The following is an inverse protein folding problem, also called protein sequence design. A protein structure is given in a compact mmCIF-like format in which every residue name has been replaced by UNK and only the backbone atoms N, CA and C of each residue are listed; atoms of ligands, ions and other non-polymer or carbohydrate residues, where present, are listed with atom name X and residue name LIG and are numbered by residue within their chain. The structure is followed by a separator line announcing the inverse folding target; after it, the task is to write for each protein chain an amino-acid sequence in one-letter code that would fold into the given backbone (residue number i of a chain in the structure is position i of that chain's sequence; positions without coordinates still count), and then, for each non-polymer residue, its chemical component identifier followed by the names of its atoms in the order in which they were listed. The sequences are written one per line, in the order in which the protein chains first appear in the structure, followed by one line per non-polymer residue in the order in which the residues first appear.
data_IF_711723903166
#
_entry.id   IF_711723903166
#
_cell.length_a   1.000
_cell.length_b   1.000
_cell.length_c   1.000
_cell.angle_alpha   90.00
_cell.angle_beta   90.00
_cell.angle_gamma   90.00
#
_symmetry.space_group_name_H-M   'P 1'
#
loop_
_entity.id
_entity.type
_entity.pdbx_description
1 polymer ?
#
# COMPACT_ATOMS: atom_id res chain seq x y z
N UNK A 1 7.13 -8.84 -26.11
CA UNK A 1 7.76 -8.36 -27.74
C UNK A 1 8.30 -8.44 -28.41
N UNK A 2 9.73 -8.08 -28.24
CA UNK A 2 11.27 -8.09 -28.50
C UNK A 2 10.84 -9.80 -28.78
N UNK A 3 11.13 -10.45 -27.95
CA UNK A 3 10.93 -11.57 -27.92
C UNK A 3 10.46 -12.31 -28.67
N UNK A 4 8.99 -12.45 -28.96
CA UNK A 4 8.13 -13.09 -29.72
C UNK A 4 8.19 -12.52 -31.39
N UNK A 5 9.45 -11.01 -31.55
CA UNK A 5 9.96 -10.58 -32.88
C UNK A 5 10.70 -11.44 -33.54
N UNK A 6 11.68 -11.79 -32.00
CA UNK A 6 13.32 -12.25 -32.72
C UNK A 6 12.20 -13.87 -32.77
N UNK A 7 11.82 -14.27 -32.16
CA UNK A 7 10.87 -15.54 -32.63
C UNK A 7 10.66 -15.72 -33.87
N UNK A 8 9.39 -14.83 -33.63
CA UNK A 8 9.13 -14.95 -35.44
C UNK A 8 9.90 -14.61 -36.70
N UNK A 9 11.06 -13.93 -36.53
CA UNK A 9 12.28 -14.18 -37.12
C UNK A 9 13.32 -15.32 -36.88
N UNK A 10 13.01 -16.44 -36.71
CA UNK A 10 13.41 -17.34 -35.86
C UNK A 10 14.61 -17.37 -35.77
N UNK A 11 15.09 -16.11 -34.97
CA UNK A 11 16.52 -16.22 -34.28
C UNK A 11 16.62 -16.77 -32.90
N UNK A 12 17.28 -16.95 -32.31
CA UNK A 12 17.99 -17.58 -31.20
C UNK A 12 17.84 -16.31 -29.90
N UNK A 13 16.59 -16.49 -28.91
CA UNK A 13 16.07 -16.16 -27.83
C UNK A 13 16.91 -16.44 -26.53
N UNK A 14 17.13 -15.16 -26.36
CA UNK A 14 18.00 -15.33 -25.00
C UNK A 14 17.57 -15.87 -23.84
N UNK A 15 18.35 -16.87 -23.30
CA UNK A 15 17.91 -17.73 -22.05
C UNK A 15 17.10 -16.63 -21.11
N UNK A 16 17.66 -15.15 -20.68
CA UNK A 16 17.55 -14.37 -19.84
C UNK A 16 16.04 -14.00 -19.95
N UNK A 17 15.59 -13.34 -21.79
CA UNK A 17 14.34 -12.97 -21.99
C UNK A 17 13.49 -14.47 -21.69
N UNK A 18 13.76 -15.46 -21.45
CA UNK A 18 13.03 -16.40 -21.63
C UNK A 18 12.13 -16.11 -20.11
N UNK A 19 13.81 -16.50 -19.44
CA UNK A 19 13.18 -16.61 -17.53
C UNK A 19 12.59 -15.05 -17.18
N UNK A 20 12.85 -14.11 -17.80
CA UNK A 20 11.78 -12.69 -17.28
C UNK A 20 10.25 -12.67 -17.74
N UNK A 21 10.25 -13.33 -18.79
CA UNK A 21 8.84 -13.39 -19.56
C UNK A 21 7.63 -14.79 -18.79
N UNK A 22 8.97 -15.86 -18.55
CA UNK A 22 8.09 -16.64 -17.36
C UNK A 22 7.99 -16.26 -16.20
N UNK A 23 8.79 -15.22 -15.48
CA UNK A 23 8.30 -14.87 -13.93
C UNK A 23 7.26 -13.78 -14.14
N UNK A 24 7.85 -13.02 -14.94
CA UNK A 24 7.10 -11.88 -14.99
C UNK A 24 5.32 -12.80 -15.20
N UNK A 25 5.10 -13.62 -16.23
CA UNK A 25 3.69 -14.65 -16.56
C UNK A 25 3.21 -15.02 -15.08
N UNK A 26 4.27 -16.17 -14.12
CA UNK A 26 3.85 -16.16 -13.06
C UNK A 26 3.47 -15.43 -12.11
N UNK A 27 4.17 -14.13 -12.04
CA UNK A 27 3.26 -13.02 -10.90
C UNK A 27 2.16 -12.60 -11.62
N UNK A 28 1.56 -12.40 -13.15
CA UNK A 28 0.92 -12.11 -14.07
C UNK A 28 -0.21 -12.99 -13.13
N UNK A 29 0.04 -14.53 -13.57
CA UNK A 29 -1.07 -15.40 -13.16
C UNK A 29 -1.90 -14.87 -11.93
N UNK A 30 -0.68 -14.73 -11.19
CA UNK A 30 -0.87 -14.58 -9.31
C UNK A 30 -2.21 -13.60 -9.58
N UNK A 31 -1.58 -12.56 -9.89
CA UNK A 31 -2.27 -11.30 -9.62
C UNK A 31 -3.66 -11.39 -10.12
N UNK A 32 -3.85 -11.97 -11.15
CA UNK A 32 -5.28 -11.70 -12.07
C UNK A 32 -5.98 -12.77 -11.18
N UNK A 33 -5.61 -14.26 -11.41
CA UNK A 33 -6.11 -15.58 -11.35
C UNK A 33 -6.22 -16.08 -9.83
N UNK A 34 -5.26 -15.63 -9.32
CA UNK A 34 -5.12 -15.81 -8.37
C UNK A 34 -4.38 -17.75 -8.30
N UNK A 35 -3.77 -18.19 -7.12
CA UNK A 35 -3.89 -19.52 -7.40
C UNK A 35 -4.37 -20.34 -6.16
N UNK A 36 -4.63 -21.85 -6.52
CA UNK A 36 -5.30 -22.51 -5.69
C UNK A 36 -4.54 -22.79 -4.38
N UNK A 37 -5.39 -23.06 -3.42
CA UNK A 37 -4.68 -23.20 -2.19
C UNK A 37 -3.33 -24.11 -1.84
N UNK A 38 -3.53 -25.36 -2.38
CA UNK A 38 -1.94 -25.71 -2.66
C UNK A 38 -0.99 -25.43 -2.83
N UNK A 39 -0.92 -24.62 -4.09
CA UNK A 39 -0.15 -23.99 -4.96
C UNK A 39 0.32 -22.98 -4.17
N UNK A 40 -0.50 -22.28 -3.52
CA UNK A 40 0.09 -20.83 -3.27
C UNK A 40 0.85 -21.26 -1.71
N UNK A 41 0.30 -22.09 -0.84
CA UNK A 41 1.37 -22.76 0.34
C UNK A 41 2.59 -23.10 0.24
N UNK A 42 2.58 -23.97 -1.13
CA UNK A 42 4.16 -23.95 -1.77
C UNK A 42 5.10 -23.34 -2.14
N UNK A 43 3.93 -22.22 -2.86
CA UNK A 43 5.11 -21.08 -3.22
C UNK A 43 5.53 -19.64 -2.76
N UNK A 44 4.62 -20.13 -1.68
CA UNK A 44 4.64 -19.06 -0.46
C UNK A 44 3.67 -17.72 -0.77
N UNK A 45 2.92 -17.62 -1.59
CA UNK A 45 2.07 -16.68 -2.60
C UNK A 45 0.88 -16.41 -1.69
N UNK A 46 0.52 -17.49 -0.83
CA UNK A 46 -0.18 -17.62 0.29
C UNK A 46 -0.01 -16.04 1.27
N UNK A 47 1.12 -15.87 1.42
CA UNK A 47 1.78 -14.87 2.41
C UNK A 47 2.36 -13.65 2.34
N UNK A 48 2.10 -13.55 0.61
CA UNK A 48 2.89 -12.22 -0.23
C UNK A 48 1.20 -11.37 -0.38
N UNK A 49 1.06 -10.18 -0.26
CA UNK A 49 -0.06 -9.84 -0.45
C UNK A 49 -0.19 -9.20 -1.79
N UNK A 50 -1.24 -9.19 -2.83
CA UNK A 50 -1.26 -8.69 -4.28
C UNK A 50 -0.16 -7.33 -4.20
N UNK A 51 -0.12 -6.56 -3.61
CA UNK A 51 0.68 -5.02 -3.37
C UNK A 51 1.63 -5.55 -3.16
N UNK A 52 2.15 -5.93 -2.78
CA UNK A 52 3.56 -6.67 -2.64
C UNK A 52 4.57 -7.40 -3.95
N UNK A 53 3.58 -7.65 -4.31
CA UNK A 53 3.63 -8.39 -5.80
C UNK A 53 4.42 -7.29 -6.94
N UNK A 54 3.68 -6.08 -7.11
CA UNK A 54 3.85 -4.97 -7.48
C UNK A 54 4.74 -4.95 -7.83
N UNK A 55 5.88 -4.41 -6.80
CA UNK A 55 7.03 -4.67 -6.29
C UNK A 55 7.90 -5.42 -7.32
N UNK A 56 7.56 -6.62 -6.86
CA UNK A 56 8.47 -7.80 -7.83
C UNK A 56 7.96 -7.71 -9.26
N UNK A 57 6.72 -7.47 -9.69
CA UNK A 57 6.60 -7.16 -11.12
C UNK A 57 7.79 -6.03 -11.19
N UNK A 58 7.42 -5.07 -11.24
CA UNK A 58 8.24 -3.37 -11.24
C UNK A 58 9.78 -3.69 -11.17
N UNK A 59 10.29 -4.41 -10.66
CA UNK A 59 12.00 -4.45 -10.63
C UNK A 59 11.93 -5.53 -11.89
N UNK A 60 11.60 -6.25 -11.79
CA UNK A 60 11.97 -7.35 -12.82
C UNK A 60 11.35 -6.49 -14.14
N UNK A 61 10.59 -5.62 -14.34
CA UNK A 61 10.13 -5.43 -15.53
C UNK A 61 10.94 -3.96 -15.83
N UNK A 62 11.88 -3.29 -15.19
CA UNK A 62 12.58 -2.47 -15.23
C UNK A 62 13.94 -3.15 -15.78
N UNK A 63 14.57 -4.12 -14.63
CA UNK A 63 15.68 -4.80 -15.37
C UNK A 63 15.35 -5.91 -16.99
N UNK A 64 14.69 -6.01 -17.07
CA UNK A 64 14.08 -6.76 -18.34
C UNK A 64 14.37 -5.70 -19.17
N UNK A 65 13.34 -4.75 -18.89
CA UNK A 65 13.52 -3.37 -20.29
C UNK A 65 15.31 -2.87 -20.33
N UNK A 66 15.79 -2.93 -19.28
CA UNK A 66 17.95 -2.57 -19.73
C UNK A 66 18.02 -2.92 -20.44
N UNK A 67 17.98 -4.49 -19.62
CA UNK A 67 18.54 -6.07 -21.14
C UNK A 67 18.37 -5.51 -22.31
N UNK A 68 16.78 -5.39 -22.78
CA UNK A 68 16.12 -5.22 -24.26
C UNK A 68 17.02 -4.13 -24.63
N UNK A 69 17.06 -3.27 -23.63
CA UNK A 69 17.64 -1.85 -24.55
C UNK A 69 19.12 -1.87 -24.62
N UNK A 70 19.91 -2.70 -23.90
CA UNK A 70 21.26 -3.00 -24.26
C UNK A 70 21.56 -3.82 -25.68
N UNK A 71 20.52 -5.33 -25.43
CA UNK A 71 20.33 -6.05 -26.92
C UNK A 71 20.07 -5.78 -28.26
N UNK A 72 18.95 -4.08 -27.69
CA UNK A 72 18.81 -3.15 -29.40
C UNK A 72 20.03 -2.59 -29.74
N UNK A 73 20.89 -1.96 -28.60
CA UNK A 73 22.18 -0.87 -28.98
C UNK A 73 22.65 -1.62 -30.25
N UNK A 74 22.97 -3.27 -29.82
CA UNK A 74 23.83 -4.02 -30.78
C UNK A 74 23.32 -4.62 -31.92
N UNK A 75 21.76 -4.25 -32.20
CA UNK A 75 21.38 -4.65 -33.49
C UNK A 75 21.44 -3.27 -34.29
N UNK A 76 21.75 -3.83 -35.46
CA UNK A 76 22.19 -2.30 -36.43
C UNK A 76 20.41 -2.47 -37.01
N UNK A 77 19.75 -3.22 -37.08
CA UNK A 77 18.36 -3.00 -37.93
C UNK A 77 17.29 -2.21 -37.13
N UNK A 78 16.70 -1.20 -37.86
CA UNK A 78 15.57 -0.93 -36.88
C UNK A 78 13.84 -1.68 -37.28
N UNK A 79 13.12 -2.19 -36.12
CA UNK A 79 11.99 -2.85 -36.38
C UNK A 79 11.71 -1.76 -37.58
N UNK A 80 10.50 -2.20 -38.40
CA UNK A 80 9.86 -1.70 -39.28
C UNK A 80 8.80 -0.98 -39.25
N UNK A 81 8.40 0.23 -39.66
CA UNK A 81 7.71 1.36 -39.14
C UNK A 81 5.97 0.77 -38.89
N UNK A 82 5.53 -0.07 -39.79
CA UNK A 82 4.27 -1.04 -39.31
C UNK A 82 4.07 -1.74 -37.84
N UNK A 83 5.54 -2.52 -37.64
CA UNK A 83 5.44 -3.10 -36.68
C UNK A 83 5.55 -2.54 -35.13
N UNK A 84 6.37 -1.44 -35.22
CA UNK A 84 6.53 -0.20 -34.09
C UNK A 84 5.13 0.27 -33.92
N UNK A 85 3.93 1.01 -35.04
CA UNK A 85 2.88 1.33 -34.89
C UNK A 85 1.81 0.26 -34.26
N UNK A 86 2.20 -0.97 -35.27
CA UNK A 86 0.95 -2.15 -34.37
C UNK A 86 1.34 -2.66 -33.03
N UNK A 87 2.60 -2.49 -32.33
CA UNK A 87 2.99 -2.60 -30.78
C UNK A 87 2.28 -1.79 -30.03
N UNK A 88 2.38 -0.06 -30.44
CA UNK A 88 2.48 1.19 -29.54
C UNK A 88 0.39 1.08 -29.70
N UNK A 89 0.14 0.92 -30.90
CA UNK A 89 -1.29 0.76 -31.00
C UNK A 89 -2.39 -0.50 -30.26
N UNK A 90 -1.28 -1.91 -29.60
CA UNK A 90 -1.97 -2.74 -29.09
C UNK A 90 -1.57 -2.12 -27.37
N UNK A 91 -0.85 -1.44 -27.36
CA UNK A 91 -0.29 -1.20 -25.93
C UNK A 91 -1.47 0.36 -25.36
N UNK A 92 -1.58 0.97 -26.74
CA UNK A 92 -2.93 2.11 -26.09
C UNK A 92 -3.98 1.68 -26.16
N UNK A 93 -4.21 0.34 -26.92
CA UNK A 93 -5.62 -0.29 -26.27
C UNK A 93 -5.68 -0.94 -24.75
N UNK A 94 -4.87 -1.84 -24.52
CA UNK A 94 -4.45 -2.18 -23.67
C UNK A 94 -4.88 -1.32 -22.33
N UNK A 95 -3.85 0.11 -22.52
CA UNK A 95 -4.14 0.76 -21.46
C UNK A 95 -5.39 1.89 -21.49
N UNK A 96 -6.20 1.86 -22.58
CA UNK A 96 -7.73 2.19 -22.33
C UNK A 96 -8.36 1.57 -21.88
N UNK A 97 -8.57 -0.01 -21.88
CA UNK A 97 -9.30 -1.29 -21.32
C UNK A 97 -8.87 -0.77 -19.97
N UNK A 98 -7.51 -1.17 -19.40
CA UNK A 98 -7.41 -1.06 -18.12
C UNK A 98 -7.77 0.03 -17.50
N UNK A 99 -7.44 1.17 -17.95
CA UNK A 99 -7.71 2.77 -17.58
C UNK A 99 -9.45 2.69 -17.08
N UNK A 100 -10.34 2.22 -18.28
CA UNK A 100 -12.12 1.86 -18.29
C UNK A 100 -12.12 1.17 -16.92
N UNK A 101 -11.64 0.36 -16.66
CA UNK A 101 -11.66 -0.95 -16.06
C UNK A 101 -11.30 -0.31 -14.90
N UNK A 102 -10.47 -0.13 -14.61
CA UNK A 102 -9.85 1.04 -13.37
C UNK A 102 -10.69 1.62 -12.63
N UNK A 103 -11.29 2.66 -13.25
CA UNK A 103 -12.01 4.05 -13.13
C UNK A 103 -13.71 2.95 -12.87
N UNK A 104 -14.36 2.37 -13.45
CA UNK A 104 -15.30 1.55 -13.27
C UNK A 104 -15.30 0.78 -11.52
N UNK A 105 -14.21 0.19 -11.51
CA UNK A 105 -14.28 -0.45 -10.09
C UNK A 105 -13.43 0.58 -9.06
N UNK A 106 -13.04 1.53 -9.37
CA UNK A 106 -12.72 2.77 -7.94
C UNK A 106 -13.90 3.65 -7.81
N UNK A 107 -15.10 3.61 -8.47
CA UNK A 107 -16.09 4.75 -8.46
C UNK A 107 -15.55 5.64 -8.81
N UNK A 108 -14.85 5.94 -9.95
CA UNK A 108 -14.14 7.31 -10.73
C UNK A 108 -13.69 8.17 -9.70
N UNK A 109 -12.40 7.50 -9.17
CA UNK A 109 -11.09 7.68 -8.19
C UNK A 109 -10.44 8.47 -9.46
N UNK A 110 -10.24 8.17 -10.24
CA UNK A 110 -9.07 9.20 -11.56
C UNK A 110 -10.25 9.74 -12.61
N UNK A 111 -9.75 11.17 -12.42
CA UNK A 111 -10.10 12.56 -13.43
C UNK A 111 -10.13 11.85 -14.61
N UNK A 112 -10.94 12.16 -15.71
CA UNK A 112 -10.79 12.13 -17.15
C UNK A 112 -8.92 12.76 -17.96
N UNK A 113 -8.80 13.94 -17.12
CA UNK A 113 -7.81 14.55 -17.44
C UNK A 113 -6.54 13.69 -17.09
N UNK A 114 -6.68 12.60 -16.27
CA UNK A 114 -5.51 11.72 -15.40
C UNK A 114 -5.57 10.77 -16.75
N UNK A 115 -6.71 10.45 -16.86
CA UNK A 115 -7.34 9.13 -17.75
C UNK A 115 -5.99 9.05 -18.78
N UNK A 116 -6.72 10.60 -19.85
CA UNK A 116 -5.81 10.80 -21.75
C UNK A 116 -4.45 11.11 -20.51
N UNK A 117 -4.10 11.68 -19.80
CA UNK A 117 -2.89 11.63 -19.61
C UNK A 117 -2.20 10.13 -19.75
N UNK A 118 -2.63 9.18 -18.84
CA UNK A 118 -1.93 8.26 -18.95
C UNK A 118 -1.96 7.29 -20.03
N UNK A 119 -3.01 7.48 -21.17
CA UNK A 119 -3.44 7.16 -22.32
C UNK A 119 -2.40 7.51 -23.20
N UNK A 120 -2.20 8.54 -23.07
CA UNK A 120 -1.07 9.14 -24.10
C UNK A 120 0.03 9.01 -24.08
N UNK A 121 0.86 9.29 -22.94
CA UNK A 121 2.27 9.16 -22.13
C UNK A 121 2.38 7.47 -22.23
N UNK A 122 1.89 6.33 -21.96
CA UNK A 122 2.31 5.02 -22.34
C UNK A 122 2.61 4.51 -23.34
N UNK A 123 1.78 4.54 -24.37
CA UNK A 123 2.20 4.75 -25.59
C UNK A 123 2.88 5.46 -26.89
N UNK A 124 3.04 6.90 -26.27
CA UNK A 124 4.49 7.92 -26.44
C UNK A 124 5.58 6.95 -25.90
N UNK A 125 5.57 7.06 -25.12
CA UNK A 125 6.80 6.38 -24.18
C UNK A 125 7.49 4.97 -25.12
N UNK A 126 6.57 4.20 -25.24
CA UNK A 126 6.72 2.72 -25.98
C UNK A 126 7.45 3.07 -27.27
N UNK A 127 6.56 3.75 -28.04
CA UNK A 127 7.27 4.18 -29.16
C UNK A 127 8.54 5.07 -29.50
N UNK A 128 8.96 5.69 -28.26
CA UNK A 128 10.18 6.64 -28.10
C UNK A 128 11.63 5.45 -28.13
N UNK A 129 10.87 4.01 -27.18
CA UNK A 129 11.43 3.56 -26.53
C UNK A 129 11.63 2.25 -27.67
N UNK A 130 10.65 1.86 -28.65
CA UNK A 130 11.16 0.96 -30.10
C UNK A 130 11.88 1.59 -30.92
N UNK A 131 11.65 2.92 -31.35
CA UNK A 131 11.99 3.72 -32.31
C UNK A 131 13.17 4.06 -31.84
N UNK A 132 14.30 3.19 -30.70
CA UNK A 132 15.70 4.03 -30.09
C UNK A 132 15.97 5.13 -30.03
N UNK A 133 15.22 5.91 -29.61
CA UNK A 133 14.82 7.52 -29.36
C UNK A 133 14.79 7.63 -27.21
N UNK A 134 16.46 7.24 -27.45
CA UNK A 134 16.51 6.72 -25.84
C UNK A 134 16.50 7.96 -24.90
N UNK A 135 17.11 9.12 -25.36
CA UNK A 135 17.35 10.69 -25.04
C UNK A 135 15.69 11.20 -24.66
N UNK A 136 15.29 10.96 -25.63
CA UNK A 136 13.49 11.62 -25.76
C UNK A 136 12.55 10.60 -24.87
N UNK A 137 13.00 9.57 -24.67
CA UNK A 137 12.47 9.00 -23.87
C UNK A 137 13.03 9.04 -22.30
N UNK A 138 14.04 8.90 -22.15
CA UNK A 138 15.09 9.42 -20.67
C UNK A 138 14.16 10.56 -20.51
N UNK A 139 14.02 11.77 -21.08
CA UNK A 139 13.41 13.20 -20.92
C UNK A 139 11.48 12.74 -20.39
N UNK A 140 11.25 11.78 -21.39
CA UNK A 140 9.66 11.70 -21.12
C UNK A 140 9.67 11.29 -19.49
N UNK A 141 10.34 10.38 -19.32
CA UNK A 141 9.92 9.36 -17.90
C UNK A 141 11.06 10.41 -16.79
N UNK A 142 11.81 11.06 -16.80
CA UNK A 142 12.78 11.61 -15.91
C UNK A 142 11.78 12.83 -15.62
N UNK A 143 11.16 13.83 -16.58
CA UNK A 143 10.63 15.26 -15.99
C UNK A 143 9.39 15.01 -15.63
N UNK A 144 8.93 14.24 -15.81
CA UNK A 144 7.25 13.93 -14.80
C UNK A 144 7.33 13.60 -13.56
N UNK A 145 8.49 12.22 -13.36
CA UNK A 145 9.42 11.99 -11.99
C UNK A 145 9.72 12.81 -11.18
N UNK A 146 10.50 13.47 -11.32
CA UNK A 146 11.16 14.90 -10.71
C UNK A 146 10.01 16.36 -10.73
N UNK A 147 8.85 16.43 -11.44
CA UNK A 147 8.00 17.22 -10.58
C UNK A 147 6.98 16.41 -9.81
N UNK A 148 6.58 15.13 -9.90
CA UNK A 148 6.00 14.60 -8.85
C UNK A 148 6.48 14.43 -7.32
N UNK A 149 7.84 13.74 -7.57
CA UNK A 149 9.25 13.42 -6.53
C UNK A 149 9.88 14.28 -6.13
N UNK A 150 10.31 15.14 -6.65
CA UNK A 150 11.24 15.94 -6.51
C UNK A 150 11.06 17.23 -5.71
N UNK A 151 10.05 17.52 -4.89
CA UNK A 151 9.66 18.44 -3.91
C UNK A 151 9.56 17.44 -2.60
N UNK A 152 9.25 15.90 -2.89
CA UNK A 152 9.39 15.12 -1.65
C UNK A 152 10.79 15.20 -1.29
N UNK A 153 10.96 15.88 0.21
CA UNK A 153 12.63 15.54 0.40
C UNK A 153 13.17 14.17 0.92
N UNK A 154 13.55 13.37 0.33
CA UNK A 154 14.05 12.46 0.29
C UNK A 154 14.98 12.56 2.06
N UNK A 155 15.53 13.49 2.29
CA UNK A 155 16.34 13.74 3.76
C UNK A 155 15.80 14.51 4.38
N UNK A 156 14.55 13.86 5.35
CA UNK A 156 13.94 14.50 6.13
C UNK A 156 14.76 14.92 7.24
N UNK A 157 15.48 15.72 7.69
CA UNK A 157 16.19 16.20 8.50
C UNK A 157 15.67 16.69 9.50
N UNK A 158 15.39 15.85 10.27
CA UNK A 158 14.67 15.88 12.02
C UNK A 158 12.84 15.51 11.68
N UNK A 159 12.40 15.61 12.96
CA UNK A 159 11.29 15.47 12.93
C UNK A 159 10.23 16.94 13.48
N UNK A 160 10.60 17.75 12.91
CA UNK A 160 10.16 18.95 13.06
C UNK A 160 8.30 19.37 13.32
N UNK A 161 8.55 18.74 11.79
CA UNK A 161 7.01 19.05 11.84
C UNK A 161 5.67 17.81 12.71
N UNK A 162 6.57 17.22 13.02
CA UNK A 162 5.90 16.02 14.02
C UNK A 162 5.91 16.40 15.40
N UNK A 163 6.80 16.91 15.62
CA UNK A 163 7.41 18.00 16.98
C UNK A 163 6.96 18.50 17.51
N UNK A 164 6.82 19.81 16.37
CA UNK A 164 6.11 21.14 16.59
C UNK A 164 4.79 20.55 16.42
N UNK A 165 3.91 19.48 16.00
CA UNK A 165 2.42 19.83 15.88
C UNK A 165 1.71 20.36 17.53
N UNK A 166 0.49 20.94 17.44
CA UNK A 166 -0.28 21.15 18.43
C UNK A 166 -0.34 20.31 19.04
N UNK A 167 -0.97 18.96 18.64
CA UNK A 167 -1.54 17.82 19.15
C UNK A 167 -0.29 17.12 19.50
N UNK A 168 0.78 16.91 19.23
CA UNK A 168 2.18 16.37 19.42
C UNK A 168 2.81 17.06 21.15
N UNK A 169 2.76 18.50 21.37
CA UNK A 169 3.19 19.04 22.36
C UNK A 169 2.19 18.44 23.28
N UNK A 170 0.77 18.74 23.01
CA UNK A 170 -0.42 18.88 24.01
C UNK A 170 -0.07 17.12 24.51
N UNK A 171 -0.27 15.78 24.11
CA UNK A 171 -0.15 14.96 24.04
C UNK A 171 1.15 14.62 25.36
N UNK A 172 2.70 14.83 24.57
CA UNK A 172 3.91 14.65 25.49
C UNK A 172 3.84 15.63 26.29
N UNK A 173 2.99 16.61 26.66
CA UNK A 173 2.99 17.53 27.89
C UNK A 173 2.48 16.49 29.01
N UNK A 174 0.74 16.20 28.45
CA UNK A 174 0.11 15.08 29.06
C UNK A 174 0.68 13.96 29.36
N UNK A 175 1.54 13.17 28.68
CA UNK A 175 3.00 12.12 29.49
C UNK A 175 3.71 12.39 30.13
N UNK A 176 4.64 13.73 30.36
CA UNK A 176 5.44 14.14 31.14
C UNK A 176 4.72 14.17 32.59
N UNK A 177 3.79 14.60 32.59
CA UNK A 177 2.96 14.86 33.84
C UNK A 177 2.27 13.95 34.28
N UNK A 178 1.71 12.74 33.59
CA UNK A 178 1.31 11.23 34.08
C UNK A 178 2.16 10.66 33.04
N UNK A 179 3.25 9.85 33.47
CA UNK A 179 4.50 8.96 32.87
C UNK A 179 3.57 7.79 32.61
N UNK A 180 2.86 7.73 33.53
CA UNK A 180 2.02 5.75 33.90
C UNK A 180 0.91 5.85 33.17
N UNK A 181 0.22 6.81 32.59
CA UNK A 181 -1.31 6.93 31.83
C UNK A 181 -1.11 5.86 30.36
N UNK A 182 -2.43 5.06 30.61
CA UNK A 182 -2.87 4.81 29.55
C UNK A 182 -3.23 4.93 28.72
N UNK A 183 -3.61 5.67 27.16
CA UNK A 183 -4.42 5.65 26.10
C UNK A 183 -4.86 4.92 25.40
N UNK A 184 -6.24 5.14 25.16
CA UNK A 184 -7.32 4.50 23.87
C UNK A 184 -7.25 5.99 22.87
N UNK A 185 -7.12 5.41 21.52
CA UNK A 185 -7.35 6.01 20.49
C UNK A 185 -8.38 5.59 19.37
N UNK A 186 -9.51 6.47 19.23
CA UNK A 186 -10.43 5.83 18.58
C UNK A 186 -10.23 6.51 17.19
N UNK A 187 -10.66 5.93 16.02
CA UNK A 187 -10.67 6.56 14.86
C UNK A 187 -10.46 5.69 13.56
N UNK A 188 -10.99 5.61 12.46
CA UNK A 188 -10.77 4.85 11.22
C UNK A 188 -9.89 4.31 10.86
N UNK A 189 -8.76 4.83 10.93
CA UNK A 189 -7.22 4.63 11.06
C UNK A 189 -6.15 4.36 12.24
N UNK A 190 -4.94 3.69 12.32
CA UNK A 190 -4.14 3.43 13.16
C UNK A 190 -2.91 4.40 13.07
N UNK A 191 -3.22 5.35 12.47
CA UNK A 191 -1.99 6.55 12.29
C UNK A 191 -2.20 7.23 13.30
N UNK A 192 -3.32 7.72 13.55
CA UNK A 192 -3.53 8.66 14.60
C UNK A 192 -3.06 8.40 16.11
N UNK A 193 -3.02 6.54 16.34
CA UNK A 193 -2.71 5.64 17.52
C UNK A 193 -1.37 5.70 17.86
N UNK A 194 -0.61 5.50 16.23
CA UNK A 194 1.32 5.66 16.20
C UNK A 194 1.47 6.87 16.58
N UNK A 195 1.15 7.70 16.55
CA UNK A 195 0.94 9.22 16.31
C UNK A 195 0.98 9.57 17.67
N UNK A 196 0.07 8.90 17.99
CA UNK A 196 0.14 9.36 20.11
C UNK A 196 1.04 8.54 20.72
N UNK A 197 1.60 7.09 20.38
CA UNK A 197 2.64 6.88 20.51
C UNK A 197 4.05 7.65 20.23
N UNK A 198 3.63 7.81 19.41
CA UNK A 198 5.26 8.46 18.91
C UNK A 198 5.71 9.65 19.96
N UNK A 199 4.46 10.04 20.93
CA UNK A 199 5.09 10.84 21.64
C UNK A 199 5.47 10.87 23.50
N UNK A 200 5.55 9.25 23.52
CA UNK A 200 6.11 8.39 24.85
C UNK A 200 4.49 7.81 25.27
N UNK A 201 3.39 8.34 24.87
CA UNK A 201 2.17 7.59 25.42
C UNK A 201 2.05 6.07 25.54
N UNK A 202 1.86 5.43 26.53
CA UNK A 202 1.44 3.93 26.66
C UNK A 202 -0.12 3.85 25.66
N UNK A 203 -0.27 3.79 24.59
CA UNK A 203 -1.29 3.63 24.09
C UNK A 203 -1.92 1.87 23.77
N UNK A 204 -2.81 1.88 24.12
CA UNK A 204 -3.48 0.11 23.97
C UNK A 204 -3.64 -0.24 22.54
N UNK A 205 -3.94 0.83 21.93
CA UNK A 205 -4.54 -0.05 20.17
C UNK A 205 -3.48 0.82 19.08
N UNK A 206 -3.31 0.25 17.77
CA UNK A 206 -2.15 1.19 16.70
C UNK A 206 -1.18 -0.51 16.81
N UNK A 207 -0.15 -0.65 16.22
CA UNK A 207 0.57 -1.65 15.99
C UNK A 207 0.73 -2.11 17.10
N UNK A 208 0.81 -3.53 17.05
CA UNK A 208 1.33 -4.50 18.04
C UNK A 208 1.94 -5.79 17.27
N UNK A 209 3.57 -5.86 18.20
CA UNK A 209 4.21 -6.41 17.66
C UNK A 209 4.00 -7.84 18.06
N UNK A 210 3.59 -8.26 19.40
CA UNK A 210 3.02 -9.04 20.27
C UNK A 210 1.95 -8.59 20.83
N UNK A 211 0.52 -9.59 20.34
CA UNK A 211 -0.66 -9.12 21.18
C UNK A 211 -0.30 -9.49 22.68
N UNK A 212 -1.52 -8.82 23.66
CA UNK A 212 -1.31 -8.67 24.75
C UNK A 212 -2.56 -9.13 25.46
N UNK A 213 -2.88 -10.93 25.17
CA UNK A 213 -3.46 -11.48 25.59
C UNK A 213 -4.34 -11.35 26.72
N UNK A 214 -3.85 -10.60 27.91
CA UNK A 214 -4.62 -10.14 28.90
C UNK A 214 -5.43 -9.67 28.81
N UNK A 215 -4.69 -8.35 28.22
CA UNK A 215 -6.03 -7.27 28.22
C UNK A 215 -6.85 -7.71 27.68
N UNK A 216 -6.57 -8.12 26.22
CA UNK A 216 -7.32 -8.81 24.96
C UNK A 216 -9.10 -9.06 25.43
N UNK A 217 -8.17 -10.64 26.53
CA UNK A 217 -9.23 -11.37 27.04
C UNK A 217 -10.40 -10.47 27.90
N UNK A 218 -9.79 -9.33 28.77
CA UNK A 218 -10.74 -8.48 29.59
C UNK A 218 -12.00 -7.85 28.27
N UNK A 219 -11.75 -7.45 27.17
CA UNK A 219 -12.74 -7.09 26.32
C UNK A 219 -13.58 -8.42 25.75
N UNK A 220 -12.67 -9.54 25.60
CA UNK A 220 -13.78 -10.73 24.85
C UNK A 220 -13.07 -11.99 25.31
N UNK A 221 -13.63 -12.92 25.89
CA UNK A 221 -13.06 -14.51 26.48
C UNK A 221 -13.45 -15.64 25.13
N UNK A 222 -14.49 -14.96 23.91
CA UNK A 222 -14.64 -16.10 22.97
C UNK A 222 -13.53 -16.46 21.99
N UNK A 223 -14.03 -17.66 21.79
CA UNK A 223 -12.57 -18.48 21.35
C UNK A 223 -13.08 -18.07 19.83
N UNK A 224 -13.94 -17.46 19.15
CA UNK A 224 -13.82 -16.61 18.04
C UNK A 224 -13.15 -15.19 18.08
N UNK A 225 -13.16 -14.36 18.91
CA UNK A 225 -12.71 -13.50 19.09
C UNK A 225 -11.10 -13.70 19.50
N UNK A 226 -10.49 -14.25 19.99
CA UNK A 226 -8.65 -15.14 19.84
C UNK A 226 -8.71 -15.27 18.87
N UNK A 227 -9.02 -15.90 17.80
CA UNK A 227 -8.56 -15.89 16.41
C UNK A 227 -8.14 -15.00 15.72
N UNK A 228 -9.11 -13.71 16.04
CA UNK A 228 -9.34 -12.69 15.68
C UNK A 228 -7.41 -12.06 15.99
N UNK A 229 -7.70 -11.58 17.63
CA UNK A 229 -6.18 -10.96 18.06
C UNK A 229 -5.53 -11.45 18.70
N UNK A 230 -5.50 -12.37 18.48
CA UNK A 230 -4.07 -13.50 18.57
C UNK A 230 -3.07 -13.77 17.90
N UNK A 231 -2.80 -12.30 16.88
CA UNK A 231 -1.95 -11.98 15.85
C UNK A 231 -1.23 -10.74 16.04
N UNK A 232 -0.12 -10.63 15.05
CA UNK A 232 0.48 -9.68 14.85
C UNK A 232 -0.46 -8.42 13.97
N UNK A 233 -0.21 -7.73 14.60
CA UNK A 233 -1.69 -6.76 13.72
C UNK A 233 -1.78 -5.22 14.72
N UNK A 234 -2.25 -4.51 13.63
CA UNK A 234 -2.88 -3.32 13.30
C UNK A 234 -4.80 -3.13 14.20
N UNK A 235 -4.29 -2.42 15.53
CA UNK A 235 -5.63 -2.69 16.27
C UNK A 235 -5.96 -1.02 15.90
N UNK A 236 -7.32 -1.29 15.38
CA UNK A 236 -8.17 -0.11 15.35
C UNK A 236 -9.12 0.29 16.50
N UNK A 237 -9.44 0.76 16.91
CA UNK A 237 -10.46 1.19 17.59
C UNK A 237 -12.19 2.16 17.27
N UNK A 238 -13.42 1.60 17.17
CA UNK A 238 -14.04 2.31 16.64
C UNK A 238 -15.50 2.53 17.33
N UNK A 239 -16.13 3.75 17.51
CA UNK A 239 -16.97 3.77 18.41
C UNK A 239 -17.97 3.50 18.01
N UNK A 240 -18.70 2.48 18.78
CA UNK A 240 -19.97 2.21 18.56
C UNK A 240 -21.23 2.97 20.15
N UNK A 241 -22.39 2.94 19.69
CA UNK A 241 -23.50 2.77 21.30
C UNK A 241 -23.66 1.57 21.84
N UNK A 242 -23.86 1.59 22.87
CA UNK A 242 -24.25 0.25 23.53
C UNK A 242 -22.91 -0.79 24.59
N UNK A 243 -22.97 -1.63 24.92
CA UNK A 243 -22.29 -2.33 25.81
C UNK A 243 -21.79 -3.37 25.19
N UNK A 244 -22.27 -3.99 23.36
CA UNK A 244 -21.69 -5.20 22.70
C UNK A 244 -20.40 -4.51 22.47
N UNK A 245 -19.09 -5.59 22.82
CA UNK A 245 -17.76 -5.48 22.09
C UNK A 245 -17.86 -6.40 20.85
N UNK A 246 -17.03 -5.82 19.71
CA UNK A 246 -17.31 -6.91 18.39
C UNK A 246 -15.69 -6.41 17.72
N UNK A 247 -15.19 -7.97 17.70
CA UNK A 247 -14.17 -8.08 16.91
C UNK A 247 -14.40 -8.38 15.25
N UNK A 248 -13.68 -7.30 14.25
CA UNK A 248 -13.70 -7.48 13.35
C UNK A 248 -12.53 -7.48 12.19
N UNK A 249 -12.54 -8.65 11.16
CA UNK A 249 -10.92 -8.67 10.48
C UNK A 249 -11.29 -7.53 9.86
N UNK A 250 -10.25 -6.34 8.92
CA UNK A 250 -10.66 -5.99 7.92
C UNK A 250 -10.06 -6.59 6.74
N UNK A 251 -9.81 -5.52 5.56
CA UNK A 251 -9.21 -6.31 4.21
C UNK A 251 -7.76 -7.20 4.43
N UNK A 252 -7.07 -6.76 5.31
CA UNK A 252 -5.79 -7.54 5.73
C UNK A 252 -6.04 -8.33 6.57
N UNK A 253 -4.84 -9.20 6.81
CA UNK A 253 -5.09 -10.76 8.36
C UNK A 253 -4.12 -9.97 8.85
N UNK A 254 -3.73 -9.00 9.15
CA UNK A 254 -3.04 -7.84 9.95
C UNK A 254 -3.28 -7.03 10.65
N UNK A 255 -4.80 -6.41 9.97
CA UNK A 255 -5.23 -5.25 10.27
C UNK A 255 -6.75 -5.86 11.04
N UNK A 256 -7.14 -5.36 12.45
CA UNK A 256 -8.24 -5.52 12.93
C UNK A 256 -9.06 -4.71 13.80
N UNK A 257 -10.41 -4.44 13.66
CA UNK A 257 -11.52 -3.55 14.31
C UNK A 257 -11.78 -4.20 15.88
N UNK A 258 -12.27 -3.20 16.68
CA UNK A 258 -12.19 -3.48 18.27
C UNK A 258 -13.17 -2.50 17.56
N UNK A 259 -14.88 -2.75 17.93
CA UNK A 259 -15.90 -2.04 18.12
C UNK A 259 -16.50 -1.94 19.48
N UNK A 260 -16.50 -1.00 20.08
CA UNK A 260 -16.67 -0.66 21.44
C UNK A 260 -16.70 1.13 22.44
N UNK A 261 -17.54 0.73 22.67
CA UNK A 261 -18.44 2.25 23.60
C UNK A 261 -16.92 2.55 24.20
N UNK A 262 -16.94 4.24 24.01
CA UNK A 262 -15.79 4.47 24.66
C UNK A 262 -16.01 4.91 26.47
N UNK A 263 -17.41 4.68 26.75
CA UNK A 263 -17.62 4.51 27.97
C UNK A 263 -17.74 3.28 29.16
N UNK A 264 -17.38 2.37 27.50
CA UNK A 264 -17.52 0.92 28.31
C UNK A 264 -16.64 0.58 29.72
N UNK A 265 -17.09 0.05 30.57
CA UNK A 265 -16.33 -0.16 32.33
C UNK A 265 -15.21 -1.05 31.80
N UNK A 266 -15.04 -1.81 30.61
CA UNK A 266 -13.79 -2.77 30.58
C UNK A 266 -12.57 -1.49 30.68
N UNK A 267 -12.44 -0.60 29.76
CA UNK A 267 -11.63 0.86 29.81
C UNK A 267 -11.09 1.25 31.19
N UNK A 268 -12.16 1.04 32.22
CA UNK A 268 -11.73 0.83 33.93
C UNK A 268 -11.06 0.08 34.91
N UNK A 269 -11.12 -1.42 33.57
CA UNK A 269 -10.27 -2.27 33.96
C UNK A 269 -8.91 -2.41 33.36
N UNK A 270 -9.23 -2.04 32.27
CA UNK A 270 -7.74 -2.19 31.89
C UNK A 270 -6.90 -0.86 32.42
N UNK A 271 -7.40 0.05 33.05
CA UNK A 271 -6.66 0.97 33.77
C UNK A 271 -6.50 2.25 32.80
N UNK A 272 -7.17 2.16 31.70
CA UNK A 272 -7.31 3.70 30.70
C UNK A 272 -7.34 4.59 31.52
N UNK A 273 -6.60 5.65 31.22
CA UNK A 273 -6.22 7.06 32.13
C UNK A 273 -7.02 8.44 30.55
N UNK A 274 -6.25 7.87 29.30
CA UNK A 274 -7.11 9.20 28.87
C UNK A 274 -7.47 8.55 27.36
N UNK A 275 -8.49 9.21 26.70
CA UNK A 275 -9.22 8.97 25.35
C UNK A 275 -9.20 9.87 24.44
N UNK A 276 -9.00 9.37 23.72
CA UNK A 276 -9.18 10.43 22.35
C UNK A 276 -10.04 9.81 21.34
N UNK A 277 -10.80 10.58 20.88
CA UNK A 277 -12.03 10.66 20.24
C UNK A 277 -12.03 11.63 18.66
N UNK A 278 -11.91 11.44 17.56
CA UNK A 278 -11.96 12.07 16.32
C UNK A 278 -13.74 12.51 16.52
N UNK A 279 -13.48 13.84 16.09
CA UNK A 279 -15.15 14.75 15.68
C UNK A 279 -14.88 15.50 15.02
N UNK A 280 -16.08 16.09 14.32
CA UNK A 280 -16.11 16.77 13.02
C UNK A 280 -15.20 18.01 13.40
N UNK A 281 -14.98 18.79 14.36
CA UNK A 281 -13.92 19.90 15.27
C UNK A 281 -12.57 19.48 15.35
N UNK A 282 -12.52 18.47 14.88
CA UNK A 282 -11.22 17.76 15.19
C UNK A 282 -11.05 16.66 16.43
N UNK A 283 -9.78 16.70 17.02
CA UNK A 283 -9.57 15.56 18.20
C UNK A 283 -9.89 15.71 19.12
N UNK A 284 -11.10 15.43 19.85
CA UNK A 284 -11.30 15.71 21.42
C UNK A 284 -10.24 14.45 22.21
N UNK A 285 -9.41 15.27 23.20
CA UNK A 285 -9.09 14.31 24.22
C UNK A 285 -9.45 14.64 25.64
N UNK A 286 -9.97 13.72 26.34
CA UNK A 286 -10.55 13.77 27.71
C UNK A 286 -9.98 12.70 28.60
N UNK A 287 -10.04 13.06 29.80
CA UNK A 287 -9.47 12.30 30.82
C UNK A 287 -10.43 11.07 31.26
N UNK A 288 -9.88 10.16 31.58
CA UNK A 288 -11.05 8.69 31.78
C UNK A 288 -11.17 8.76 33.02
N UNK A 289 -12.20 8.26 33.72
CA UNK A 289 -13.83 8.03 33.33
C UNK A 289 -14.05 9.76 33.37
N UNK A 290 -14.24 10.60 32.06
CA UNK A 290 -14.79 12.07 31.75
C UNK A 290 -15.71 11.64 30.64
N UNK A 291 -16.84 12.24 30.66
CA UNK A 291 -18.31 12.57 30.10
C UNK A 291 -16.58 13.59 28.64
N UNK A 292 -17.63 12.70 27.39
CA UNK A 292 -16.56 13.37 26.21
C UNK A 292 -16.95 15.47 26.44
#
# INVERSE_FOLDING_TARGET
MLMCWKWFQRKKVPILDVAFAIYISIILLWLICGFPKPVAQITLFDRVSGTRSFLSLGIASIIWTCLSLHQMTKEKSLYPWRFRISVTAIILIGVLIHAFYFNMVTESFASVSQIIMVCAFVPVASLLLISRKTLFFAGLILIPNMMAHGMVNPICIGLKPILNHPLYERIHRTVRQEPDSKWIVYGPFFQLANFTYATGARVFNGLKYIPHLDEMKVLSSKNTDVKIYNRYGYIVLSPVKGSEISFSLLKTADLYMISVNPENDCWKQLGITYCMLPSREGIRLYKYPGKP
#
